data_IF_496643405905
#
_entry.id   IF_496643405905
#
_cell.length_a   1.000
_cell.length_b   1.000
_cell.length_c   1.000
_cell.angle_alpha   90.00
_cell.angle_beta   90.00
_cell.angle_gamma   90.00
#
_symmetry.space_group_name_H-M   'P 1'
#
loop_
_entity.id
_entity.type
_entity.pdbx_description
1 polymer ?
#
# COMPACT_ATOMS: atom_id res chain seq x y z
N UNK A 1 -5.64 7.07 -15.60
CA UNK A 1 -6.85 7.62 -15.46
C UNK A 1 -7.27 8.09 -13.82
N UNK A 2 -6.52 7.63 -12.81
CA UNK A 2 -6.98 7.57 -11.25
C UNK A 2 -5.41 8.28 -11.16
N UNK A 3 -4.25 8.01 -11.64
CA UNK A 3 -2.96 8.24 -10.64
C UNK A 3 -2.95 7.87 -9.28
N UNK A 4 -3.89 7.07 -8.86
CA UNK A 4 -3.20 6.39 -7.24
C UNK A 4 -1.93 5.39 -7.34
N UNK A 5 -1.60 6.09 -6.49
CA UNK A 5 0.23 5.20 -5.75
C UNK A 5 -0.31 4.10 -5.67
N UNK A 6 0.26 2.83 -5.44
CA UNK A 6 0.40 1.40 -5.39
C UNK A 6 1.36 1.02 -3.98
N UNK A 7 1.11 0.59 -2.83
CA UNK A 7 2.04 0.03 -1.89
C UNK A 7 1.55 -1.32 -2.04
N UNK A 8 1.94 -2.35 -1.99
CA UNK A 8 2.06 -4.03 -1.28
C UNK A 8 2.31 -4.61 -0.27
N UNK A 9 1.51 -5.20 0.78
CA UNK A 9 2.26 -6.32 1.92
C UNK A 9 2.81 -7.37 0.99
N UNK A 10 4.08 -8.00 1.87
CA UNK A 10 5.06 -8.87 1.51
C UNK A 10 4.29 -10.05 0.37
N UNK A 11 3.16 -10.06 1.32
CA UNK A 11 2.29 -11.63 0.57
C UNK A 11 1.19 -10.80 -0.62
N UNK A 12 1.12 -9.71 -1.04
CA UNK A 12 0.55 -8.94 -1.95
C UNK A 12 1.27 -8.50 -3.51
N UNK A 13 2.56 -9.04 -2.65
CA UNK A 13 3.87 -8.51 -3.68
C UNK A 13 3.67 -9.27 -5.53
N UNK A 14 3.74 -8.92 -6.25
CA UNK A 14 3.36 -9.28 -7.54
C UNK A 14 2.02 -8.90 -7.86
N UNK A 15 1.03 -8.19 -7.24
CA UNK A 15 -0.25 -8.05 -7.46
C UNK A 15 -0.20 -7.00 -8.93
N UNK A 16 0.72 -6.22 -8.56
CA UNK A 16 1.09 -5.07 -10.06
C UNK A 16 2.53 -5.32 -10.05
N UNK A 17 3.18 -5.00 -11.37
CA UNK A 17 4.43 -5.06 -11.65
C UNK A 17 5.31 -4.11 -10.93
N UNK A 18 6.46 -4.49 -10.79
CA UNK A 18 7.24 -4.37 -9.66
C UNK A 18 7.84 -2.40 -10.35
N UNK A 19 8.25 -2.66 -11.52
CA UNK A 19 8.47 -1.79 -12.19
C UNK A 19 7.41 -0.26 -12.61
N UNK A 20 6.56 -0.38 -12.46
CA UNK A 20 4.98 0.28 -12.58
C UNK A 20 5.60 1.39 -11.86
N UNK A 21 5.35 2.48 -12.68
CA UNK A 21 5.68 4.08 -12.09
C UNK A 21 4.97 4.20 -11.18
N UNK A 22 3.64 4.34 -10.93
CA UNK A 22 2.66 4.27 -9.48
C UNK A 22 3.30 3.67 -8.73
N UNK A 23 3.88 2.28 -8.94
CA UNK A 23 4.51 1.13 -7.19
C UNK A 23 5.68 2.01 -6.64
N UNK A 24 4.80 2.41 -5.48
CA UNK A 24 5.96 2.99 -4.33
C UNK A 24 6.98 1.49 -3.67
N UNK A 25 6.45 0.52 -3.19
CA UNK A 25 6.96 -0.69 -2.99
C UNK A 25 6.27 -1.14 -1.56
N UNK A 26 6.74 -1.95 -0.97
CA UNK A 26 6.33 -2.78 0.11
C UNK A 26 6.48 -2.28 1.45
N UNK A 27 5.22 -2.19 2.16
CA UNK A 27 4.80 -1.87 3.59
C UNK A 27 4.92 -2.37 4.29
N UNK A 28 5.29 -2.18 5.44
CA UNK A 28 5.38 -2.80 6.82
C UNK A 28 6.33 -3.09 7.47
N UNK A 29 6.46 -3.46 9.19
CA UNK A 29 7.99 -3.55 9.75
C UNK A 29 9.20 -3.65 9.01
N UNK A 30 9.36 -3.60 8.04
CA UNK A 30 10.88 -3.94 7.14
C UNK A 30 10.38 -2.97 5.87
N UNK A 31 9.33 -2.83 5.41
CA UNK A 31 8.63 -1.88 4.23
C UNK A 31 9.50 -0.23 4.12
N UNK A 32 9.35 -0.17 2.72
CA UNK A 32 10.12 1.05 2.31
C UNK A 32 9.44 1.96 3.00
N UNK A 33 10.87 3.14 3.65
CA UNK A 33 9.82 4.90 4.54
C UNK A 33 9.31 5.64 3.85
N UNK A 34 9.10 5.86 2.74
CA UNK A 34 8.42 5.90 1.58
C UNK A 34 6.56 5.20 1.60
N UNK A 35 6.80 4.00 1.72
CA UNK A 35 5.61 3.14 1.52
C UNK A 35 4.78 3.83 2.90
N UNK A 36 5.73 3.34 3.54
CA UNK A 36 4.69 3.43 5.46
C UNK A 36 4.09 4.93 5.62
N UNK A 37 4.78 5.86 5.15
CA UNK A 37 4.68 7.24 4.95
C UNK A 37 3.59 7.70 4.86
N UNK A 38 3.39 7.17 3.08
CA UNK A 38 2.51 7.29 2.26
C UNK A 38 1.08 6.76 2.64
N UNK A 39 1.55 5.35 3.65
CA UNK A 39 0.39 5.14 4.38
C UNK A 39 -0.40 5.82 5.40
N UNK A 40 0.55 6.63 6.14
CA UNK A 40 0.24 7.13 7.48
C UNK A 40 -0.07 8.60 6.99
N UNK A 41 0.51 9.58 5.99
CA UNK A 41 0.16 10.42 5.49
C UNK A 41 -1.07 10.84 4.46
N UNK A 42 -1.74 9.28 4.05
CA UNK A 42 -2.68 9.42 2.97
C UNK A 42 -4.11 9.99 3.85
N UNK A 43 -5.05 10.53 3.35
CA UNK A 43 -6.49 10.79 3.31
C UNK A 43 -7.40 9.56 3.32
N UNK A 44 -7.38 8.87 2.12
CA UNK A 44 -8.01 7.82 1.57
C UNK A 44 -6.85 6.67 1.16
N UNK A 45 -7.60 5.54 1.84
CA UNK A 45 -6.59 4.46 1.88
C UNK A 45 -7.49 3.02 1.21
N UNK A 46 -7.80 2.85 0.12
CA UNK A 46 -7.95 1.15 -0.81
C UNK A 46 -7.48 0.17 -0.18
N UNK A 47 -7.97 -0.17 0.56
CA UNK A 47 -7.36 -1.76 0.78
C UNK A 47 -8.41 -2.92 0.14
N UNK A 48 -7.53 -3.81 -0.52
CA UNK A 48 -8.06 -4.78 -1.19
C UNK A 48 -7.17 -5.72 -1.07
N UNK A 49 -7.98 -6.74 -0.33
CA UNK A 49 -7.35 -8.50 -0.08
C UNK A 49 -6.48 -8.39 1.38
N UNK A 50 -6.58 -7.10 1.83
CA UNK A 50 -5.66 -7.71 2.93
C UNK A 50 -6.12 -7.51 4.31
N UNK A 51 -5.29 -8.37 5.29
CA UNK A 51 -5.76 -8.89 6.91
C UNK A 51 -4.87 -7.89 7.05
N UNK A 52 -5.40 -6.55 8.12
CA UNK A 52 -4.80 -5.48 8.48
C UNK A 52 -4.01 -5.87 9.69
N UNK A 53 -2.87 -7.38 9.52
CA UNK A 53 -2.39 -7.51 10.48
C UNK A 53 -0.82 -6.72 11.13
N UNK A 54 -0.83 -6.50 12.74
CA UNK A 54 0.36 -6.30 13.40
C UNK A 54 1.58 -5.72 12.26
N UNK A 55 1.93 -7.07 11.65
CA UNK A 55 3.31 -6.65 10.74
C UNK A 55 3.05 -6.02 9.61
N UNK A 56 2.00 -5.40 9.54
CA UNK A 56 1.45 -4.44 8.25
C UNK A 56 1.29 -3.23 9.12
N UNK A 57 0.71 -2.93 10.12
CA UNK A 57 0.18 -1.82 10.92
C UNK A 57 0.79 -1.32 11.94
N UNK A 58 1.90 -2.21 12.28
CA UNK A 58 2.98 -1.54 13.64
C UNK A 58 1.47 -1.20 14.77
N UNK A 59 1.85 0.18 14.96
CA UNK A 59 0.62 0.93 16.39
C UNK A 59 -0.42 0.61 15.47
N UNK A 60 -1.72 -0.56 15.93
CA UNK A 60 -2.73 -0.29 15.05
C UNK A 60 -3.42 1.02 15.51
N UNK A 61 -3.68 2.39 16.60
CA UNK A 61 -4.30 3.20 16.98
C UNK A 61 -3.30 4.32 16.37
N UNK A 62 -2.14 4.14 15.49
CA UNK A 62 -1.37 5.16 14.73
C UNK A 62 -1.41 4.92 13.24
N UNK A 63 -1.89 4.04 12.93
CA UNK A 63 -2.07 2.86 11.05
C UNK A 63 -3.76 4.22 10.58
N UNK A 64 -2.80 4.90 9.66
CA UNK A 64 -3.78 5.57 8.85
C UNK A 64 -4.35 6.58 9.70
N UNK A 65 -3.80 7.53 10.27
CA UNK A 65 -4.40 8.24 11.20
C UNK A 65 -5.65 9.13 10.37
N UNK A 66 -5.46 9.72 9.48
CA UNK A 66 -6.46 10.58 9.14
C UNK A 66 -6.75 10.29 7.67
N UNK A 67 -6.53 8.67 7.50
CA UNK A 67 -7.25 8.33 6.18
C UNK A 67 -8.91 8.13 6.41
N UNK A 68 -9.68 7.75 5.21
CA UNK A 68 -10.52 7.53 5.53
C UNK A 68 -10.27 5.87 4.75
N UNK A 69 -11.16 4.85 5.15
CA UNK A 69 -10.81 3.09 4.80
C UNK A 69 -11.34 2.52 4.48
N UNK A 70 -11.28 2.49 2.91
CA UNK A 70 -12.36 1.81 2.04
C UNK A 70 -11.52 0.32 2.57
N UNK A 71 -12.15 -0.91 2.54
CA UNK A 71 -11.88 -2.28 2.62
C UNK A 71 -12.59 -3.10 2.36
N UNK A 72 -11.73 -3.73 1.25
CA UNK A 72 -12.31 -4.90 0.58
C UNK A 72 -11.89 -6.20 0.44
N UNK A 73 -12.81 -7.16 1.02
CA UNK A 73 -12.31 -8.46 1.47
C UNK A 73 -13.39 -9.57 1.28
N UNK A 74 -12.70 -10.20 0.87
CA UNK A 74 -13.96 -11.83 0.66
C UNK A 74 -14.25 -12.11 1.73
N UNK A 75 -13.96 -12.18 3.44
CA UNK A 75 -14.23 -12.73 3.96
C UNK A 75 -14.36 -11.99 5.32
N UNK A 76 -15.72 -11.90 5.75
CA UNK A 76 -16.70 -10.85 6.02
C UNK A 76 -16.05 -11.47 7.85
N UNK A 77 -15.31 -11.70 8.44
CA UNK A 77 -14.22 -12.45 9.71
C UNK A 77 -12.93 -11.30 9.87
N UNK A 78 -12.34 -10.85 8.65
CA UNK A 78 -11.31 -9.88 8.21
C UNK A 78 -11.94 -8.48 8.38
N UNK A 79 -12.75 -7.77 8.29
CA UNK A 79 -13.42 -6.69 7.88
C UNK A 79 -13.59 -6.11 9.85
N UNK A 80 -13.37 -4.88 9.99
CA UNK A 80 -13.18 -4.48 10.98
C UNK A 80 -12.96 -5.09 11.93
N UNK A 81 -11.67 -6.34 11.71
CA UNK A 81 -11.69 -6.66 13.03
C UNK A 81 -10.55 -6.41 13.89
N UNK A 82 -9.25 -5.49 13.04
CA UNK A 82 -8.45 -4.82 13.99
C UNK A 82 -8.14 -3.54 13.38
N UNK A 83 -8.48 -2.85 12.46
CA UNK A 83 -8.40 -1.78 12.17
C UNK A 83 -10.01 -1.40 12.04
N UNK A 84 -10.79 -0.04 12.48
CA UNK A 84 -12.08 -0.02 12.26
C UNK A 84 -12.36 0.84 10.64
N UNK A 85 -12.63 0.44 9.89
CA UNK A 85 -13.08 0.32 8.37
C UNK A 85 -14.16 1.84 8.48
N UNK A 86 -14.10 2.47 7.06
CA UNK A 86 -15.24 3.52 7.38
C UNK A 86 -16.50 2.64 5.97
N UNK A 87 -15.77 1.97 5.03
CA UNK A 87 -16.42 1.55 4.12
C UNK A 87 -15.66 0.16 4.17
N UNK A 88 -16.69 -0.48 4.40
CA UNK A 88 -16.82 -2.42 4.22
C UNK A 88 -17.35 -2.99 2.90
N UNK A 89 -16.63 -3.06 2.26
CA UNK A 89 -16.95 -4.35 0.68
C UNK A 89 -16.59 -5.39 0.76
N UNK A 90 -17.61 -6.28 1.32
CA UNK A 90 -17.73 -7.83 1.19
C UNK A 90 -17.58 -8.36 -0.50
N UNK A 91 -16.87 -8.72 -0.84
CA UNK A 91 -16.66 -9.03 -2.27
C UNK A 91 -15.22 -9.98 -3.33
N UNK A 92 -15.55 -10.60 -3.91
CA UNK A 92 -14.46 -10.58 -4.72
C UNK A 92 -13.20 -9.80 -4.89
N UNK A 93 -11.89 -9.55 -5.06
CA UNK A 93 -11.29 -7.96 -5.30
C UNK A 93 -11.12 -8.04 -6.59
N UNK A 94 -11.54 -9.17 -7.48
CA UNK A 94 -11.35 -8.56 -8.89
C UNK A 94 -12.92 -8.40 -9.44
N UNK A 95 -13.82 -8.97 -8.82
CA UNK A 95 -15.23 -8.57 -9.25
C UNK A 95 -15.45 -6.80 -8.60
N UNK A 96 -14.53 -6.63 -7.67
CA UNK A 96 -15.00 -5.14 -6.92
C UNK A 96 -14.28 -4.25 -7.44
N UNK A 97 -12.51 -4.70 -7.88
CA UNK A 97 -12.17 -3.67 -8.95
C UNK A 97 -12.93 -3.28 -10.14
N UNK A 98 -13.15 -4.59 -11.07
CA UNK A 98 -13.79 -4.40 -12.37
C UNK A 98 -15.26 -3.11 -11.92
N UNK A 99 -16.17 -3.51 -11.27
CA UNK A 99 -17.04 -2.75 -10.70
C UNK A 99 -16.70 -1.35 -10.36
N UNK A 100 -15.74 -0.94 -9.95
CA UNK A 100 -14.99 0.67 -9.47
C UNK A 100 -14.75 1.29 -10.96
N UNK A 101 -14.22 0.35 -11.37
CA UNK A 101 -13.34 1.01 -13.06
C UNK A 101 -14.65 1.25 -13.63
N UNK A 102 -16.29 1.12 -13.41
CA UNK A 102 -16.89 1.59 -14.17
C UNK A 102 -17.03 3.18 -13.87
N UNK A 103 -16.70 3.78 -12.44
CA UNK A 103 -17.17 5.12 -12.16
C UNK A 103 -15.99 5.57 -11.82
N UNK A 104 -15.16 5.44 -11.98
CA UNK A 104 -13.97 5.73 -11.73
C UNK A 104 -13.37 7.08 -13.14
N UNK A 105 -12.91 8.42 -12.04
CA UNK A 105 -12.69 8.90 -13.08
C UNK A 105 -11.48 9.81 -12.76
N UNK A 106 -10.50 10.36 -13.68
CA UNK A 106 -9.07 11.32 -13.34
C UNK A 106 -9.36 11.52 -12.26
N UNK A 107 -7.82 11.88 -10.99
CA UNK A 107 -7.77 12.29 -9.90
C UNK A 107 -6.90 12.74 -10.02
N UNK A 108 -6.29 14.04 -9.81
CA UNK A 108 -5.24 14.66 -9.71
C UNK A 108 -4.52 14.84 -8.57
N UNK A 109 -3.53 13.56 -8.83
CA UNK A 109 -2.60 13.14 -7.10
C UNK A 109 -1.40 13.24 -7.76
N UNK A 110 -0.80 14.08 -8.45
CA UNK A 110 0.67 14.61 -8.79
C UNK A 110 1.39 15.21 -7.48
N UNK A 111 0.69 16.34 -6.81
CA UNK A 111 1.76 16.73 -5.58
C UNK A 111 1.99 15.90 -4.54
N UNK A 112 0.96 14.43 -4.81
CA UNK A 112 0.90 13.76 -3.36
C UNK A 112 2.31 12.59 -4.56
N UNK A 113 2.09 12.34 -5.50
CA UNK A 113 3.18 11.69 -6.03
C UNK A 113 4.70 12.28 -6.08
N UNK A 114 5.11 13.60 -6.10
CA UNK A 114 6.25 14.28 -5.68
C UNK A 114 6.33 14.33 -4.18
N UNK A 115 5.68 14.18 -2.99
CA UNK A 115 5.79 13.89 -1.57
C UNK A 115 6.09 12.70 -1.59
N UNK A 116 5.63 11.67 -2.13
CA UNK A 116 6.21 10.38 -2.01
C UNK A 116 7.52 10.37 -2.66
N UNK A 117 7.33 10.72 -3.90
CA UNK A 117 9.30 10.70 -4.28
C UNK A 117 10.37 11.10 -3.25
N UNK A 118 9.91 12.43 -2.92
CA UNK A 118 10.56 12.72 -1.54
C UNK A 118 11.02 12.31 -0.36
N UNK A 119 9.96 11.21 -0.12
CA UNK A 119 10.29 10.43 1.04
C UNK A 119 11.09 9.25 0.13
N UNK A 120 11.16 8.85 -1.21
CA UNK A 120 11.81 7.84 -1.22
C UNK A 120 13.71 8.34 -1.35
N UNK A 121 13.74 9.36 -1.69
CA UNK A 121 14.74 10.38 -2.10
C UNK A 121 15.54 10.39 -0.69
N UNK A 122 14.88 10.61 0.36
CA UNK A 122 15.41 11.16 2.05
C UNK A 122 16.26 9.66 2.47
N UNK A 123 15.21 8.84 2.37
CA UNK A 123 15.73 7.34 2.74
C UNK A 123 15.47 6.21 1.81
N UNK A 124 16.58 6.34 0.74
CA UNK A 124 17.04 5.55 -0.16
C UNK A 124 17.14 3.83 -0.03
N UNK A 125 16.58 2.91 -0.18
CA UNK A 125 16.77 1.27 0.29
C UNK A 125 18.19 0.77 -0.42
N UNK A 126 19.23 1.19 0.34
CA UNK A 126 20.61 1.06 0.14
C UNK A 126 20.87 -0.19 0.78
N UNK A 127 21.64 -1.06 0.11
CA UNK A 127 21.88 -2.19 0.10
C UNK A 127 23.24 -2.54 0.92
N UNK A 128 23.46 -2.43 1.84
CA UNK A 128 24.65 -2.09 2.81
C UNK A 128 25.67 -3.26 2.25
N UNK A 129 26.66 -2.60 1.32
CA UNK A 129 27.60 -3.25 0.80
C UNK A 129 28.62 -4.62 2.04
N UNK A 130 28.21 -5.33 2.05
CA UNK A 130 29.04 -6.17 2.98
C UNK A 130 30.12 -6.63 2.22
N UNK A 131 31.20 -6.85 3.05
CA UNK A 131 32.33 -7.55 2.51
C UNK A 131 32.93 -9.16 2.34
N UNK A 132 31.73 -10.09 2.75
CA UNK A 132 31.66 -10.74 1.81
C UNK A 132 30.64 -11.65 0.97
N UNK A 133 30.87 -11.62 -0.11
CA UNK A 133 30.16 -12.39 -1.09
C UNK A 133 29.03 -13.08 -1.04
N UNK A 134 27.48 -12.30 -0.52
CA UNK A 134 26.07 -13.23 -0.71
C UNK A 134 26.14 -13.06 -1.99
N UNK A 135 25.32 -14.24 -2.10
CA UNK A 135 24.74 -14.45 -4.02
C UNK A 135 23.91 -13.35 -4.27
N UNK A 136 24.17 -12.23 -5.25
CA UNK A 136 23.12 -11.32 -5.71
C UNK A 136 22.58 -11.60 -6.30
N UNK A 137 20.73 -12.00 -6.13
CA UNK A 137 19.97 -12.16 -6.74
C UNK A 137 19.81 -11.20 -7.67
N UNK A 138 19.83 -11.77 -9.06
CA UNK A 138 19.10 -10.87 -10.00
C UNK A 138 17.78 -10.60 -9.89
N UNK A 139 17.38 -9.64 -9.82
CA UNK A 139 16.06 -8.47 -10.11
C UNK A 139 16.31 -8.12 -11.42
#
# INVERSE_FOLDING_TARGET
MTNVPVVTTVMGRGAVPTTHPLYIGNLGMHGAYACNMAVNECDLLFSIGTRFNDRITGKLHSFAPNAQIVHIDIDTAAISKNVQVDVPIVADAKEAVTKMLEYVTPCETGKWLDTIEDWKAEHPLKMKKKPIMTPQGRY
#
